data_IF_829232062714
#
_entry.id   IF_829232062714
#
_cell.length_a   1.000
_cell.length_b   1.000
_cell.length_c   1.000
_cell.angle_alpha   90.00
_cell.angle_beta   90.00
_cell.angle_gamma   90.00
#
_symmetry.space_group_name_H-M   'P 1'
#
loop_
_entity.id
_entity.type
_entity.pdbx_description
1 polymer ?
#
# COMPACT_ATOMS: atom_id res chain seq x y z
N UNK A 1 -21.33 6.98 1.99
CA UNK A 1 -23.35 7.28 3.24
C UNK A 1 -23.23 7.93 4.79
N UNK A 2 -22.12 8.27 5.18
CA UNK A 2 -22.17 9.43 6.28
C UNK A 2 -22.17 10.59 6.17
N UNK A 3 -20.91 10.99 5.31
CA UNK A 3 -21.15 12.66 4.68
C UNK A 3 -22.28 13.13 3.53
N UNK A 4 -23.16 12.24 2.87
CA UNK A 4 -24.03 12.32 2.06
C UNK A 4 -25.26 12.99 3.28
N UNK A 5 -25.32 12.43 4.60
CA UNK A 5 -26.23 12.41 5.40
C UNK A 5 -25.41 13.81 6.31
N UNK A 6 -24.29 13.95 6.37
CA UNK A 6 -23.54 14.95 7.08
C UNK A 6 -23.64 16.35 6.22
N UNK A 7 -24.39 16.18 4.80
CA UNK A 7 -24.54 17.28 3.87
C UNK A 7 -25.81 17.52 4.01
N UNK A 8 -26.93 16.40 4.05
CA UNK A 8 -28.04 16.53 4.04
C UNK A 8 -28.44 17.27 5.33
N UNK A 9 -28.20 16.77 6.58
CA UNK A 9 -28.66 17.50 8.02
C UNK A 9 -27.80 18.99 8.08
N UNK A 10 -26.97 19.45 7.41
CA UNK A 10 -25.81 20.91 7.09
C UNK A 10 -26.78 21.45 6.21
N UNK A 11 -27.64 21.00 4.90
CA UNK A 11 -29.26 22.43 4.12
C UNK A 11 -29.77 21.89 5.08
N UNK A 12 -30.17 20.76 5.74
CA UNK A 12 -31.49 21.20 6.37
C UNK A 12 -31.35 22.26 7.52
N UNK A 13 -30.30 22.48 8.52
CA UNK A 13 -29.88 23.23 9.29
C UNK A 13 -30.22 24.83 9.01
N UNK A 14 -28.93 24.97 7.44
CA UNK A 14 -28.61 26.27 6.64
C UNK A 14 -30.51 26.63 6.36
N UNK A 15 -31.10 25.80 5.89
CA UNK A 15 -32.28 26.06 5.35
C UNK A 15 -33.30 27.03 6.77
N UNK A 16 -33.04 26.15 7.59
CA UNK A 16 -33.86 26.54 9.28
C UNK A 16 -33.35 27.88 9.68
N UNK A 17 -31.92 27.83 9.28
CA UNK A 17 -31.86 29.61 9.79
C UNK A 17 -31.82 30.30 9.05
N UNK A 18 -32.00 30.05 7.48
CA UNK A 18 -32.67 31.31 6.33
C UNK A 18 -34.11 31.55 6.92
N UNK A 19 -34.81 30.75 7.12
CA UNK A 19 -36.22 30.75 7.45
C UNK A 19 -36.43 31.25 8.81
N UNK A 20 -35.53 31.47 10.04
CA UNK A 20 -35.70 32.31 11.04
C UNK A 20 -36.37 30.95 11.79
N UNK A 21 -35.97 30.25 11.70
CA UNK A 21 -36.51 29.12 12.30
C UNK A 21 -35.58 29.01 13.62
N UNK A 22 -34.51 28.75 13.13
CA UNK A 22 -33.03 29.00 14.12
C UNK A 22 -32.26 30.00 13.83
N UNK A 23 -31.58 30.88 14.88
CA UNK A 23 -31.41 31.92 14.87
C UNK A 23 -29.77 31.48 14.78
N UNK A 24 -29.16 32.92 13.32
CA UNK A 24 -28.38 32.31 12.89
C UNK A 24 -27.25 32.50 13.39
N UNK A 25 -26.51 31.26 13.49
CA UNK A 25 -25.73 30.44 14.33
C UNK A 25 -24.00 29.77 13.68
N UNK A 26 -22.99 29.71 13.82
CA UNK A 26 -22.04 28.95 13.39
C UNK A 26 -22.35 27.44 13.52
N UNK A 27 -22.03 26.72 12.05
CA UNK A 27 -22.23 25.84 12.10
C UNK A 27 -21.46 24.80 12.34
N UNK A 28 -21.15 23.92 13.45
CA UNK A 28 -20.23 23.19 14.01
C UNK A 28 -20.33 21.78 13.56
N UNK A 29 -19.13 20.72 13.23
CA UNK A 29 -18.84 19.56 12.47
C UNK A 29 -20.03 19.13 12.90
N UNK A 30 -20.67 18.36 11.57
CA UNK A 30 -21.65 17.73 12.35
C UNK A 30 -21.04 15.87 12.61
N UNK A 31 -21.31 15.21 12.94
CA UNK A 31 -20.91 14.06 13.47
C UNK A 31 -22.06 12.77 13.65
N UNK A 32 -22.27 11.94 12.70
CA UNK A 32 -23.09 11.01 12.71
C UNK A 32 -22.36 9.51 12.69
N UNK A 33 -22.92 8.67 13.78
CA UNK A 33 -21.80 7.52 14.51
C UNK A 33 -23.13 6.34 14.54
N UNK A 34 -22.41 5.04 14.57
CA UNK A 34 -23.29 4.16 14.47
C UNK A 34 -23.78 4.42 15.65
N UNK A 35 -25.07 3.46 15.81
CA UNK A 35 -25.99 3.01 16.54
C UNK A 35 -25.34 1.92 17.73
N UNK A 36 -24.99 1.51 18.96
CA UNK A 36 -24.59 0.46 19.71
C UNK A 36 -26.15 -0.41 19.38
N UNK A 37 -27.17 -0.36 19.30
CA UNK A 37 -28.34 -0.63 19.26
C UNK A 37 -29.14 -0.37 18.46
N UNK A 38 -29.67 -1.78 17.40
CA UNK A 38 -30.22 -1.50 16.68
C UNK A 38 -31.53 -1.00 16.20
N UNK A 39 -32.34 -1.17 17.38
CA UNK A 39 -33.75 -0.56 17.77
C UNK A 39 -33.84 0.89 18.13
N UNK A 40 -32.43 1.65 18.24
CA UNK A 40 -31.97 2.89 17.97
C UNK A 40 -31.58 3.61 16.59
N UNK A 41 -32.14 2.54 15.62
CA UNK A 41 -31.74 2.92 14.22
C UNK A 41 -30.51 2.73 13.44
N UNK A 42 -30.12 3.36 12.94
CA UNK A 42 -28.88 2.58 12.09
C UNK A 42 -27.74 3.67 12.39
N UNK A 43 -28.27 5.02 12.60
CA UNK A 43 -26.58 5.73 12.79
C UNK A 43 -27.67 7.17 13.89
N UNK A 44 -26.53 7.48 14.20
CA UNK A 44 -27.31 8.24 15.54
C UNK A 44 -26.11 9.97 15.01
N UNK A 45 -27.20 10.84 15.24
CA UNK A 45 -26.59 12.41 15.04
C UNK A 45 -27.09 13.29 17.11
N UNK A 46 -26.02 13.85 17.13
CA UNK A 46 -26.11 14.63 18.51
C UNK A 46 -26.29 16.24 18.10
N UNK A 47 -26.60 16.59 16.97
CA UNK A 47 -26.37 17.94 16.38
C UNK A 47 -27.43 18.78 17.02
N UNK A 48 -28.52 18.82 17.44
CA UNK A 48 -29.57 19.50 18.47
C UNK A 48 -28.99 19.53 19.37
N UNK A 49 -27.99 19.00 20.19
CA UNK A 49 -27.22 19.04 21.50
C UNK A 49 -26.60 19.97 21.42
N UNK A 50 -25.68 20.05 20.35
CA UNK A 50 -24.79 20.99 20.27
C UNK A 50 -25.12 22.73 19.64
N UNK A 51 -26.36 22.12 19.17
CA UNK A 51 -26.83 23.52 18.68
C UNK A 51 -27.90 24.43 20.17
N UNK A 52 -28.10 23.39 20.82
CA UNK A 52 -29.04 23.93 21.62
C UNK A 52 -28.65 25.65 22.55
N UNK A 53 -27.58 25.48 23.08
CA UNK A 53 -26.76 26.09 23.60
C UNK A 53 -26.36 27.71 22.66
N UNK A 54 -25.78 27.54 21.72
CA UNK A 54 -25.49 28.82 20.63
C UNK A 54 -26.82 29.20 20.09
N UNK A 55 -27.82 28.48 19.56
CA UNK A 55 -29.51 28.78 19.63
C UNK A 55 -30.13 29.49 20.85
N UNK A 56 -29.87 29.36 22.17
CA UNK A 56 -31.05 29.52 23.12
C UNK A 56 -32.27 28.80 23.01
N UNK A 57 -32.00 27.55 22.52
CA UNK A 57 -33.55 26.97 22.37
C UNK A 57 -33.51 25.20 23.26
N UNK A 58 -34.22 24.68 23.10
CA UNK A 58 -34.61 23.48 23.49
C UNK A 58 -33.77 22.29 22.61
N UNK A 59 -32.66 21.71 22.75
CA UNK A 59 -32.12 20.29 22.14
C UNK A 59 -33.28 19.76 21.18
N UNK A 60 -34.26 19.30 22.27
CA UNK A 60 -35.40 18.59 21.50
C UNK A 60 -36.56 19.43 20.55
N UNK A 61 -36.85 20.45 20.96
CA UNK A 61 -37.31 21.14 19.57
C UNK A 61 -36.22 21.61 18.66
N UNK A 62 -34.88 21.66 18.98
CA UNK A 62 -34.02 22.10 17.51
C UNK A 62 -34.18 20.29 16.57
N UNK A 63 -34.40 19.82 17.72
CA UNK A 63 -34.16 18.12 16.76
C UNK A 63 -35.94 17.63 16.28
N UNK A 64 -36.56 17.96 16.57
CA UNK A 64 -38.48 17.93 15.96
C UNK A 64 -38.20 19.33 14.81
N UNK A 65 -37.50 20.32 14.25
CA UNK A 65 -37.62 21.04 13.54
C UNK A 65 -36.66 20.35 12.42
N UNK A 66 -35.38 19.84 13.02
CA UNK A 66 -34.55 19.05 11.44
C UNK A 66 -35.12 17.99 11.31
N UNK A 67 -35.90 16.99 11.74
CA UNK A 67 -36.28 16.08 11.55
C UNK A 67 -37.34 16.35 10.34
N UNK A 68 -38.43 17.69 10.97
CA UNK A 68 -39.62 17.72 10.33
C UNK A 68 -39.08 18.30 8.83
N UNK A 69 -38.19 19.09 8.86
CA UNK A 69 -37.62 19.84 7.57
C UNK A 69 -36.86 19.21 6.72
N UNK A 70 -35.94 18.11 6.76
CA UNK A 70 -35.34 16.91 6.24
C UNK A 70 -35.81 16.86 4.49
N UNK A 71 -35.36 17.64 3.35
CA UNK A 71 -35.83 17.73 2.50
C UNK A 71 -36.20 15.89 2.08
N UNK A 72 -37.37 15.64 1.08
CA UNK A 72 -37.68 14.31 0.62
C UNK A 72 -36.24 13.64 0.12
N UNK A 73 -35.81 12.74 0.51
CA UNK A 73 -34.42 11.71 -0.36
C UNK A 73 -34.56 10.35 0.25
N UNK A 74 -33.68 9.08 -0.41
CA UNK A 74 -34.02 8.13 -0.98
C UNK A 74 -32.91 7.57 0.50
N UNK A 75 -32.27 8.27 1.22
CA UNK A 75 -31.36 7.81 2.11
C UNK A 75 -31.99 7.58 3.30
N UNK A 76 -32.94 8.15 4.06
CA UNK A 76 -33.31 8.18 5.71
C UNK A 76 -34.87 7.78 4.77
N UNK A 77 -34.99 6.43 5.56
CA UNK A 77 -36.81 6.06 6.21
C UNK A 77 -37.33 6.67 6.94
N UNK A 78 -36.97 6.86 8.14
CA UNK A 78 -37.43 7.56 8.94
C UNK A 78 -36.37 7.97 10.01
N UNK A 79 -37.06 9.30 11.53
CA UNK A 79 -36.39 9.81 12.33
C UNK A 79 -37.06 9.18 13.55
N UNK A 80 -36.03 8.96 14.72
CA UNK A 80 -36.53 8.88 15.74
C UNK A 80 -36.52 10.11 17.17
N UNK A 81 -36.38 10.81 17.91
CA UNK A 81 -35.57 11.56 19.03
C UNK A 81 -35.92 10.83 19.86
N UNK A 82 -34.60 10.80 20.60
CA UNK A 82 -34.03 10.35 22.09
C UNK A 82 -33.86 11.07 22.77
N UNK A 83 -34.45 10.90 24.51
CA UNK A 83 -34.07 11.51 25.27
C UNK A 83 -34.03 13.29 24.92
N UNK A 84 -32.90 13.76 25.24
CA UNK A 84 -32.89 15.41 25.65
C UNK A 84 -33.11 16.24 23.74
N UNK A 85 -32.67 15.15 22.61
CA UNK A 85 -32.45 15.92 21.43
C UNK A 85 -31.26 14.62 20.66
N UNK A 86 -31.25 13.44 20.68
CA UNK A 86 -30.25 12.78 20.24
C UNK A 86 -31.45 12.11 18.79
N UNK A 87 -30.83 12.58 17.33
CA UNK A 87 -31.65 12.07 16.31
C UNK A 87 -31.33 10.56 15.85
N UNK A 88 -32.01 9.92 16.20
CA UNK A 88 -31.87 8.44 15.73
C UNK A 88 -32.20 8.13 14.00
N UNK A 89 -31.28 8.01 13.21
CA UNK A 89 -31.79 7.74 11.67
C UNK A 89 -31.76 6.33 11.51
N UNK A 90 -32.46 6.12 10.65
CA UNK A 90 -33.12 4.55 10.03
C UNK A 90 -32.98 4.63 8.65
N UNK A 91 -32.26 3.74 8.13
CA UNK A 91 -31.49 3.99 6.73
C UNK A 91 -32.84 3.28 5.79
N UNK A 92 -33.05 3.98 4.27
CA UNK A 92 -33.80 3.25 3.73
C UNK A 92 -33.49 1.75 3.12
N UNK A 93 -34.00 0.76 3.02
CA UNK A 93 -32.95 -0.41 2.60
C UNK A 93 -32.61 -0.47 1.18
N UNK A 94 -32.96 0.02 0.60
CA UNK A 94 -32.57 0.95 -1.08
C UNK A 94 -31.43 0.84 -0.31
N UNK A 95 -31.21 2.01 0.31
CA UNK A 95 -29.35 2.90 0.54
C UNK A 95 -28.83 2.00 1.04
N UNK A 96 -28.78 0.46 1.70
CA UNK A 96 -28.15 -0.32 1.94
C UNK A 96 -27.98 -1.08 0.55
N UNK A 97 -28.70 -1.50 -0.07
CA UNK A 97 -28.45 -2.46 -1.57
C UNK A 97 -27.56 -1.78 -2.35
N UNK A 98 -27.34 -0.30 -2.68
CA UNK A 98 -27.33 0.53 -3.83
C UNK A 98 -25.73 -0.11 -3.91
N UNK A 99 -25.14 -0.02 -3.23
CA UNK A 99 -23.63 -0.41 -3.16
C UNK A 99 -23.50 -1.45 -4.09
N UNK A 100 -24.03 -2.36 -3.77
CA UNK A 100 -24.03 -3.44 -4.70
C UNK A 100 -24.12 -3.23 -6.05
N UNK A 101 -25.18 -2.05 -6.15
CA UNK A 101 -24.93 -1.44 -7.33
C UNK A 101 -23.68 -1.03 -7.97
N UNK A 102 -23.26 -0.28 -7.59
CA UNK A 102 -22.31 0.74 -7.52
C UNK A 102 -21.07 -0.28 -7.80
N UNK A 103 -20.74 -1.40 -6.84
CA UNK A 103 -19.79 -2.19 -6.71
C UNK A 103 -19.67 -3.09 -8.28
N UNK A 104 -21.09 -3.32 -8.65
CA UNK A 104 -21.18 -4.40 -10.04
C UNK A 104 -20.97 -3.77 -11.38
N UNK A 105 -21.25 -2.12 -11.26
CA UNK A 105 -21.34 -0.94 -12.34
C UNK A 105 -19.69 -0.36 -12.46
N UNK A 106 -19.26 -0.56 -11.09
CA UNK A 106 -17.95 -0.03 -11.68
C UNK A 106 -16.69 -1.12 -11.11
N UNK A 107 -17.17 -2.07 -11.18
CA UNK A 107 -16.24 -3.60 -11.07
C UNK A 107 -15.02 -3.56 -10.71
N UNK A 108 -13.71 -3.53 -11.41
CA UNK A 108 -12.78 -3.55 -10.59
C UNK A 108 -11.90 -2.06 -10.87
N UNK A 109 -12.74 -0.76 -11.15
CA UNK A 109 -12.83 0.47 -10.40
C UNK A 109 -13.02 0.89 -9.32
N UNK A 110 -13.95 -0.23 -8.70
CA UNK A 110 -14.52 -0.11 -7.47
C UNK A 110 -13.59 0.25 -6.08
N UNK A 111 -13.84 0.95 -5.28
CA UNK A 111 -12.68 1.70 -4.37
C UNK A 111 -11.46 2.45 -5.20
N UNK A 112 -11.03 2.87 -5.77
CA UNK A 112 -10.33 3.35 -7.05
C UNK A 112 -10.42 4.90 -6.35
N UNK A 113 -9.47 5.86 -6.85
CA UNK A 113 -9.42 6.59 -6.35
C UNK A 113 -8.29 8.01 -7.12
N UNK A 114 -8.54 9.19 -7.04
CA UNK A 114 -7.73 10.11 -7.82
C UNK A 114 -6.68 10.89 -6.64
N UNK A 115 -6.14 10.54 -5.53
CA UNK A 115 -5.49 10.88 -5.01
C UNK A 115 -3.80 11.36 -5.43
N UNK A 116 -4.14 10.33 -6.11
CA UNK A 116 -2.80 10.79 -6.98
C UNK A 116 -2.77 11.56 -8.02
N UNK A 117 -3.49 12.06 -8.45
CA UNK A 117 -3.66 13.04 -9.31
C UNK A 117 -3.10 15.12 -9.11
N UNK A 118 -2.70 15.07 -9.72
CA UNK A 118 -2.31 16.99 -9.37
C UNK A 118 -3.28 17.77 -9.85
N UNK A 119 -3.41 18.95 -9.48
CA UNK A 119 -4.29 20.08 -9.94
C UNK A 119 -4.94 20.12 -11.47
N UNK A 120 -4.16 19.49 -12.12
CA UNK A 120 -4.28 19.82 -13.80
C UNK A 120 -4.69 18.14 -14.32
N UNK A 121 -4.64 16.77 -13.28
CA UNK A 121 -5.39 15.94 -13.46
C UNK A 121 -4.25 15.11 -14.40
N UNK A 122 -2.91 15.56 -14.01
CA UNK A 122 -1.51 14.14 -14.26
C UNK A 122 -1.43 13.38 -13.28
N UNK A 123 -1.00 12.40 -13.25
CA UNK A 123 -0.40 11.16 -12.32
C UNK A 123 0.38 12.10 -11.54
N UNK A 124 0.62 12.64 -10.43
CA UNK A 124 2.09 12.42 -9.62
C UNK A 124 3.19 11.26 -9.91
N UNK A 125 4.52 10.98 -9.51
CA UNK A 125 4.90 9.58 -9.51
C UNK A 125 5.62 9.72 -8.35
N UNK A 126 5.42 8.62 -8.10
CA UNK A 126 6.36 7.95 -6.83
C UNK A 126 7.49 6.29 -6.81
N UNK A 127 7.83 6.46 -6.49
CA UNK A 127 9.17 5.13 -6.65
C UNK A 127 9.11 4.67 -5.03
N UNK A 128 8.94 3.23 -5.30
CA UNK A 128 8.48 2.47 -4.04
C UNK A 128 9.95 1.30 -4.51
N UNK A 129 10.77 1.69 -3.08
CA UNK A 129 12.12 0.40 -3.44
C UNK A 129 11.66 -0.50 -2.49
N UNK A 130 11.59 -1.88 -2.59
CA UNK A 130 10.90 -2.78 -1.68
C UNK A 130 12.06 -4.43 -2.03
N UNK A 131 12.12 -5.29 -1.07
CA UNK A 131 13.28 -6.46 -0.91
C UNK A 131 14.79 -6.01 -1.06
N UNK A 132 15.22 -4.96 -2.28
CA UNK A 132 16.55 -4.50 -2.15
C UNK A 132 17.66 -5.98 -1.60
N UNK A 133 17.15 -7.16 -1.87
CA UNK A 133 18.62 -8.32 -0.84
C UNK A 133 19.87 -8.15 -1.74
N UNK A 134 20.59 -8.03 -0.92
CA UNK A 134 22.00 -7.98 -1.42
C UNK A 134 22.15 -9.67 -2.50
N UNK A 135 22.88 -9.53 -3.54
CA UNK A 135 23.14 -10.80 -4.69
C UNK A 135 24.07 -11.58 -4.19
N UNK A 136 23.90 -11.83 -2.69
CA UNK A 136 25.11 -12.92 -1.96
C UNK A 136 24.37 -14.49 -1.61
N UNK A 137 22.84 -14.17 -2.18
CA UNK A 137 22.45 -16.12 -1.78
C UNK A 137 21.27 -15.80 -2.10
N UNK A 138 20.33 -17.04 -2.68
CA UNK A 138 18.81 -17.08 -2.78
C UNK A 138 18.12 -16.45 -2.07
N UNK A 139 17.08 -16.17 -2.28
CA UNK A 139 15.86 -15.71 -1.54
C UNK A 139 15.10 -16.75 -0.75
N UNK A 140 14.51 -16.03 0.61
CA UNK A 140 14.07 -16.85 1.60
C UNK A 140 12.82 -16.25 1.79
N UNK A 141 11.88 -16.77 2.83
CA UNK A 141 10.45 -16.00 3.63
C UNK A 141 10.32 -15.02 3.95
N UNK A 142 11.56 -14.42 4.27
CA UNK A 142 11.93 -13.21 5.23
C UNK A 142 11.62 -12.05 3.85
N UNK A 143 12.15 -12.35 2.61
CA UNK A 143 12.48 -11.64 1.50
C UNK A 143 11.27 -11.16 1.02
N UNK A 144 10.43 -12.78 1.17
CA UNK A 144 8.84 -12.76 0.43
C UNK A 144 7.97 -11.87 1.29
N UNK A 145 7.82 -11.26 2.39
CA UNK A 145 7.12 -10.86 3.23
C UNK A 145 8.11 -9.03 3.02
N UNK A 146 9.05 -8.96 2.38
CA UNK A 146 9.23 -7.54 1.86
C UNK A 146 7.99 -7.50 0.37
N UNK A 147 8.43 -8.53 -0.02
CA UNK A 147 8.07 -8.37 -1.48
C UNK A 147 6.57 -8.15 -1.68
N UNK A 148 6.10 -9.08 -0.71
CA UNK A 148 4.29 -9.37 -0.93
C UNK A 148 4.05 -7.73 -0.05
N UNK A 149 4.33 -6.95 0.24
CA UNK A 149 4.32 -5.44 1.23
C UNK A 149 4.41 -4.70 0.31
N UNK A 150 5.58 -4.36 -0.33
CA UNK A 150 6.02 -3.25 -1.18
C UNK A 150 5.18 -3.27 -2.55
N UNK A 151 4.47 -4.55 -2.96
CA UNK A 151 4.10 -4.88 -4.23
C UNK A 151 2.28 -4.69 -3.98
N UNK A 152 1.90 -4.46 -2.37
CA UNK A 152 0.66 -4.49 -1.83
C UNK A 152 0.51 -2.70 -1.85
N UNK A 153 1.85 -2.10 -1.36
CA UNK A 153 1.51 -0.76 -1.20
C UNK A 153 1.79 -0.07 -2.79
N UNK A 154 2.29 -0.56 -4.00
CA UNK A 154 2.34 0.01 -5.23
C UNK A 154 0.85 -0.49 -5.57
N UNK A 155 0.39 -1.48 -5.46
CA UNK A 155 -1.20 -1.50 -6.28
C UNK A 155 -2.07 -0.86 -5.61
N UNK A 156 -1.73 -0.65 -4.33
CA UNK A 156 -2.92 0.35 -3.53
C UNK A 156 -2.47 2.21 -3.93
N UNK A 157 -1.29 2.59 -4.48
CA UNK A 157 -0.63 3.84 -4.98
C UNK A 157 -1.75 3.86 -6.60
N UNK A 158 -1.18 2.40 -7.36
CA UNK A 158 -1.30 2.71 -8.81
C UNK A 158 -3.35 2.43 -8.43
N UNK A 159 -3.89 1.94 -7.97
CA UNK A 159 -5.81 2.19 -7.85
C UNK A 159 -5.48 3.37 -7.06
N UNK A 160 -4.43 4.40 -6.28
CA UNK A 160 -5.11 5.89 -6.31
C UNK A 160 -4.78 6.71 -7.35
N UNK A 161 -4.21 6.45 -7.88
CA UNK A 161 -4.07 7.14 -9.51
C UNK A 161 -2.87 7.56 -9.69
N UNK A 162 -1.59 7.09 -8.98
CA UNK A 162 0.09 7.41 -8.84
C UNK A 162 0.19 7.26 -9.98
N UNK A 163 1.45 7.30 -10.63
CA UNK A 163 2.07 6.72 -11.39
C UNK A 163 3.33 6.15 -11.10
N UNK A 164 3.46 5.20 -10.47
CA UNK A 164 4.42 3.86 -9.59
C UNK A 164 5.67 3.26 -10.48
N UNK A 165 6.64 3.77 -9.68
CA UNK A 165 8.03 3.12 -10.06
C UNK A 165 7.96 1.73 -9.53
N UNK A 166 8.32 0.59 -9.59
CA UNK A 166 9.19 -0.61 -8.72
C UNK A 166 10.30 -0.39 -8.65
N UNK A 167 11.15 -0.79 -7.67
CA UNK A 167 12.61 -0.40 -8.06
C UNK A 167 13.02 -1.30 -6.92
N UNK A 168 13.83 -2.60 -7.32
CA UNK A 168 14.54 -3.08 -6.84
C UNK A 168 16.41 -2.52 -6.72
N UNK A 169 16.86 -2.32 -5.54
CA UNK A 169 18.28 -2.16 -5.64
C UNK A 169 18.97 -3.06 -5.29
N UNK A 170 20.01 -3.35 -5.74
CA UNK A 170 21.44 -4.07 -5.43
C UNK A 170 22.76 -3.82 -5.16
N UNK A 171 22.48 -3.99 -3.78
CA UNK A 171 23.71 -3.58 -3.29
C UNK A 171 24.78 -4.93 -3.65
N UNK A 172 25.85 -4.50 -5.26
CA UNK A 172 26.58 -6.09 -6.03
C UNK A 172 28.06 -5.15 -5.10
N UNK A 173 28.33 -4.08 -3.95
CA UNK A 173 29.55 -3.87 -3.91
C UNK A 173 29.81 -4.20 -2.66
N UNK A 174 31.79 -4.13 -2.14
CA UNK A 174 31.81 -4.45 -1.04
C UNK A 174 31.61 -5.23 -0.04
N UNK A 175 31.75 -5.92 1.22
CA UNK A 175 32.37 -7.14 1.89
C UNK A 175 32.04 -8.33 1.55
N UNK A 176 30.69 -8.19 1.90
CA UNK A 176 29.40 -9.38 1.26
C UNK A 176 30.06 -10.14 -0.52
N UNK A 177 29.87 -8.93 -0.98
CA UNK A 177 30.19 -9.38 -2.92
C UNK A 177 31.96 -9.62 -2.88
N UNK A 178 32.87 -9.51 -1.85
CA UNK A 178 34.31 -9.98 -1.81
C UNK A 178 34.44 -11.43 -1.10
N UNK A 179 33.47 -11.54 0.37
CA UNK A 179 33.28 -12.86 0.70
C UNK A 179 32.78 -13.66 -0.45
N UNK A 180 31.36 -13.64 -1.26
CA UNK A 180 30.94 -13.88 -2.20
C UNK A 180 31.81 -14.60 -3.17
N UNK A 181 32.76 -13.72 -3.68
CA UNK A 181 33.67 -14.11 -4.92
C UNK A 181 34.32 -14.63 -4.27
N UNK A 182 35.60 -14.93 -3.38
CA UNK A 182 35.48 -15.49 -2.36
C UNK A 182 35.86 -16.93 -2.33
N UNK A 183 34.41 -16.98 -1.38
CA UNK A 183 33.73 -18.32 -1.92
C UNK A 183 33.90 -19.59 -2.95
N UNK A 184 33.38 -18.37 -3.74
CA UNK A 184 33.11 -18.86 -5.47
C UNK A 184 34.32 -19.68 -5.70
N UNK A 185 35.55 -18.73 -5.49
CA UNK A 185 36.53 -19.11 -5.96
C UNK A 185 37.48 -20.30 -5.50
N UNK A 186 37.24 -20.22 -3.74
CA UNK A 186 37.61 -21.96 -3.35
C UNK A 186 36.46 -23.01 -3.68
N UNK A 187 35.09 -22.91 -3.95
CA UNK A 187 34.70 -24.03 -4.49
C UNK A 187 35.53 -24.75 -5.78
N UNK A 188 35.65 -23.52 -6.80
CA UNK A 188 36.49 -23.55 -8.28
C UNK A 188 37.65 -24.62 -8.33
N UNK A 189 38.32 -23.98 -6.99
CA UNK A 189 39.47 -24.96 -6.58
C UNK A 189 39.87 -26.06 -6.05
N UNK A 190 38.64 -26.63 -5.79
CA UNK A 190 37.87 -27.52 -5.34
C UNK A 190 37.80 -28.16 -3.86
N UNK A 191 37.75 -27.01 -2.85
CA UNK A 191 38.31 -26.53 -1.31
C UNK A 191 36.57 -26.15 -0.87
N UNK A 192 35.98 -27.00 -0.22
CA UNK A 192 34.83 -27.10 0.24
C UNK A 192 34.71 -26.61 1.55
N UNK A 193 33.71 -25.76 2.02
CA UNK A 193 33.20 -25.19 3.92
C UNK A 193 34.10 -26.04 4.75
N UNK A 194 34.08 -27.39 4.56
CA UNK A 194 34.81 -28.20 5.83
C UNK A 194 36.29 -28.07 5.95
N UNK A 195 36.97 -27.52 4.91
CA UNK A 195 38.30 -27.07 4.54
C UNK A 195 38.97 -26.51 5.69
N UNK A 196 39.97 -26.56 5.74
CA UNK A 196 40.77 -25.50 6.65
C UNK A 196 41.50 -24.32 6.09
N UNK A 197 41.31 -24.65 4.59
CA UNK A 197 41.25 -23.42 3.75
C UNK A 197 40.42 -22.56 3.38
N UNK A 198 39.10 -22.93 3.84
CA UNK A 198 37.78 -22.13 3.57
C UNK A 198 37.85 -21.01 4.47
N UNK A 199 37.54 -19.94 3.65
CA UNK A 199 37.65 -18.34 4.28
C UNK A 199 36.21 -18.56 5.81
N UNK A 200 36.66 -17.63 6.41
CA UNK A 200 36.10 -17.54 7.93
C UNK A 200 34.63 -16.76 7.54
N UNK A 201 34.64 -16.11 7.14
CA UNK A 201 33.26 -15.72 6.70
C UNK A 201 32.76 -16.02 4.91
N UNK A 202 33.09 -17.32 4.52
CA UNK A 202 32.71 -17.60 3.60
C UNK A 202 31.59 -18.19 3.43
N UNK A 203 30.50 -17.67 2.18
CA UNK A 203 29.48 -18.25 2.19
C UNK A 203 29.21 -20.17 2.07
N UNK A 204 28.54 -20.75 2.81
CA UNK A 204 28.46 -22.03 3.09
C UNK A 204 27.20 -22.98 2.19
N UNK A 205 26.58 -22.30 1.37
CA UNK A 205 25.53 -23.05 0.72
C UNK A 205 25.85 -23.49 -0.48
N UNK A 206 24.84 -24.77 -0.68
CA UNK A 206 25.31 -25.51 -1.55
C UNK A 206 25.07 -25.10 -3.01
N UNK A 207 24.47 -23.45 -2.86
CA UNK A 207 24.24 -22.77 -4.57
C UNK A 207 25.52 -21.91 -4.76
N UNK A 208 26.88 -22.10 -3.76
CA UNK A 208 28.08 -21.68 -4.06
C UNK A 208 29.00 -22.59 -5.09
N UNK A 209 28.62 -23.97 -4.68
CA UNK A 209 29.02 -25.35 -5.12
C UNK A 209 28.53 -25.33 -6.64
N UNK A 210 27.03 -25.09 -6.87
CA UNK A 210 26.37 -25.15 -8.10
C UNK A 210 27.08 -23.91 -8.98
N UNK A 211 27.01 -22.71 -8.35
CA UNK A 211 27.84 -21.56 -9.19
C UNK A 211 28.99 -21.54 -9.82
N UNK A 212 29.46 -22.21 -8.91
CA UNK A 212 31.22 -22.57 -8.97
C UNK A 212 31.36 -23.54 -10.32
N UNK A 213 30.64 -24.63 -10.05
CA UNK A 213 30.44 -25.72 -11.15
C UNK A 213 29.93 -25.22 -12.29
N UNK A 214 29.21 -23.91 -12.21
CA UNK A 214 28.57 -23.56 -13.96
C UNK A 214 29.61 -22.77 -14.61
N UNK A 215 30.32 -21.69 -13.75
CA UNK A 215 31.50 -20.63 -14.27
C UNK A 215 32.07 -21.74 -14.39
N UNK A 216 32.60 -22.88 -14.11
CA UNK A 216 34.38 -23.42 -14.75
C UNK A 216 33.13 -24.69 -15.20
N UNK A 217 32.04 -24.71 -15.97
CA UNK A 217 31.70 -25.63 -17.01
C UNK A 217 31.68 -24.48 -18.29
N UNK A 218 32.06 -23.17 -18.35
CA UNK A 218 31.82 -21.97 -19.36
C UNK A 218 30.96 -21.87 -19.39
N UNK A 219 29.51 -22.31 -18.81
CA UNK A 219 27.63 -22.10 -18.95
C UNK A 219 27.89 -19.93 -19.05
N UNK A 220 27.71 -19.51 -19.65
CA UNK A 220 27.52 -17.73 -20.07
C UNK A 220 26.17 -17.33 -19.66
N UNK A 221 26.34 -16.51 -18.99
CA UNK A 221 24.86 -15.57 -18.68
C UNK A 221 24.41 -14.23 -19.47
N UNK A 222 23.20 -13.58 -19.66
CA UNK A 222 22.81 -12.81 -20.35
C UNK A 222 23.77 -11.35 -20.42
N UNK A 223 24.13 -11.20 -19.09
CA UNK A 223 25.18 -9.92 -18.37
C UNK A 223 26.58 -10.38 -17.80
N UNK A 224 27.07 -11.40 -18.09
CA UNK A 224 28.43 -12.45 -17.37
C UNK A 224 28.76 -13.22 -18.12
N UNK A 225 30.10 -12.86 -18.39
CA UNK A 225 30.78 -14.02 -19.18
C UNK A 225 31.53 -15.51 -17.65
N UNK A 226 31.50 -16.70 -18.24
CA UNK A 226 31.90 -17.81 -17.31
C UNK A 226 34.20 -18.13 -18.72
N UNK A 227 34.62 -17.33 -18.07
CA UNK A 227 35.97 -17.84 -18.97
C UNK A 227 36.43 -19.16 -18.08
N UNK A 228 35.89 -20.02 -16.88
CA UNK A 228 36.66 -20.99 -16.53
C UNK A 228 38.12 -20.98 -15.92
N UNK A 229 38.39 -19.28 -15.41
CA UNK A 229 39.16 -19.10 -15.15
C UNK A 229 39.04 -18.87 -13.83
N UNK A 230 39.89 -20.06 -12.97
CA UNK A 230 40.14 -19.89 -11.22
C UNK A 230 40.62 -18.53 -10.55
N UNK A 231 41.21 -18.14 -11.19
CA UNK A 231 42.60 -16.91 -10.83
C UNK A 231 42.14 -15.75 -10.95
N UNK A 232 41.09 -15.70 -12.45
CA UNK A 232 40.68 -14.26 -12.49
C UNK A 232 39.30 -14.42 -11.80
N UNK A 233 39.17 -12.98 -10.58
CA UNK A 233 38.18 -12.84 -9.59
C UNK A 233 37.31 -11.82 -9.77
N UNK A 234 37.86 -10.94 -10.83
CA UNK A 234 36.88 -9.80 -11.27
C UNK A 234 35.48 -10.64 -12.17
N UNK A 235 36.23 -11.77 -13.16
CA UNK A 235 35.10 -12.57 -13.87
C UNK A 235 34.08 -13.07 -12.78
N UNK A 236 35.15 -14.00 -11.88
CA UNK A 236 33.84 -14.64 -10.90
C UNK A 236 33.16 -13.66 -9.93
N UNK A 237 33.35 -12.73 -10.06
CA UNK A 237 32.80 -11.57 -9.41
C UNK A 237 31.53 -11.06 -9.82
N UNK A 238 31.43 -11.03 -11.25
CA UNK A 238 30.47 -10.51 -11.82
C UNK A 238 29.92 -11.69 -12.62
N UNK A 239 30.17 -13.17 -12.78
CA UNK A 239 29.15 -13.93 -12.85
C UNK A 239 28.61 -14.08 -11.56
N UNK A 240 28.83 -14.28 -10.46
CA UNK A 240 28.32 -14.65 -9.02
C UNK A 240 27.27 -13.48 -8.59
N UNK A 241 27.56 -12.42 -9.63
CA UNK A 241 26.25 -11.19 -9.09
C UNK A 241 25.40 -12.02 -10.26
N UNK A 242 25.53 -11.77 -11.16
CA UNK A 242 24.46 -11.78 -11.79
C UNK A 242 23.93 -13.05 -12.17
N UNK A 243 24.55 -14.38 -11.91
CA UNK A 243 23.87 -16.13 -11.40
C UNK A 243 23.03 -15.31 -10.86
N UNK A 244 23.04 -15.00 -9.05
CA UNK A 244 22.70 -14.49 -7.83
C UNK A 244 21.29 -14.20 -8.24
N UNK A 245 21.25 -12.77 -8.83
CA UNK A 245 20.49 -11.61 -9.54
C UNK A 245 19.28 -12.36 -10.55
N UNK A 246 19.76 -13.23 -11.31
CA UNK A 246 18.91 -13.54 -11.91
C UNK A 246 18.25 -15.25 -11.29
N UNK A 247 18.50 -15.92 -10.17
CA UNK A 247 17.90 -16.44 -9.26
C UNK A 247 16.75 -15.71 -8.59
N UNK A 248 17.04 -14.60 -8.05
CA UNK A 248 16.37 -13.76 -7.01
C UNK A 248 15.06 -13.34 -7.69
N UNK A 249 15.31 -13.29 -9.06
CA UNK A 249 14.62 -12.41 -10.22
C UNK A 249 13.43 -13.26 -10.79
N UNK A 250 13.92 -14.65 -11.10
CA UNK A 250 12.54 -15.62 -11.33
C UNK A 250 12.23 -16.61 -9.96
N UNK A 251 12.44 -16.44 -9.13
CA UNK A 251 11.77 -16.09 -7.21
C UNK A 251 10.87 -15.61 -7.21
N UNK A 252 10.72 -13.69 -7.61
CA UNK A 252 10.53 -12.46 -7.38
C UNK A 252 9.09 -12.87 -8.23
N UNK A 253 9.47 -13.04 -9.97
CA UNK A 253 7.96 -13.53 -10.94
C UNK A 253 7.41 -14.73 -10.18
N UNK A 254 7.93 -15.61 -9.79
CA UNK A 254 6.87 -16.66 -9.76
C UNK A 254 6.28 -16.35 -8.26
N UNK A 255 6.79 -15.63 -7.67
CA UNK A 255 5.83 -15.06 -6.54
C UNK A 255 5.34 -14.11 -7.20
N UNK A 256 4.82 -13.39 -8.25
CA UNK A 256 3.80 -13.09 -8.61
C UNK A 256 4.19 -11.26 -8.46
N UNK A 257 5.59 -10.75 -8.27
CA UNK A 257 5.96 -9.42 -8.14
C UNK A 257 6.99 -9.06 -9.25
N UNK A 258 6.51 -8.28 -10.02
CA UNK A 258 7.60 -7.30 -11.18
C UNK A 258 8.18 -6.29 -10.26
N UNK A 259 9.28 -5.34 -10.88
CA UNK A 259 9.95 -4.36 -10.90
C UNK A 259 10.23 -3.93 -12.34
N UNK A 260 9.99 -2.44 -12.06
CA UNK A 260 10.08 -1.55 -13.20
C UNK A 260 11.75 -1.33 -13.62
N UNK A 261 12.63 -0.93 -12.36
CA UNK A 261 13.80 -0.34 -12.73
C UNK A 261 14.49 -1.65 -11.32
N UNK A 262 15.81 -1.93 -11.88
CA UNK A 262 16.87 -2.54 -11.33
C UNK A 262 17.38 -1.57 -10.65
N UNK A 263 18.44 -1.06 -9.66
CA UNK A 263 19.87 -0.22 -9.83
C UNK A 263 20.43 -0.82 -9.31
N UNK A 264 22.13 -0.35 -9.72
CA UNK A 264 22.76 -1.21 -8.63
C UNK A 264 24.00 -0.26 -8.19
N UNK A 265 24.03 -0.67 -6.97
CA UNK A 265 25.23 0.29 -5.82
C UNK A 265 26.74 0.70 -6.51
N UNK A 266 27.31 -0.14 -7.62
CA UNK A 266 28.55 -0.37 -8.26
C UNK A 266 28.10 0.89 -9.38
N UNK A 267 26.82 1.22 -9.90
CA UNK A 267 26.67 2.28 -11.08
C UNK A 267 27.19 3.97 -10.12
N UNK A 268 26.56 4.02 -9.04
CA UNK A 268 26.67 5.29 -7.88
C UNK A 268 28.48 5.50 -7.95
N UNK A 269 28.98 4.69 -8.01
CA UNK A 269 30.62 4.56 -7.38
C UNK A 269 31.19 5.30 -9.27
N UNK A 270 30.20 5.00 -10.27
CA UNK A 270 30.63 4.72 -11.88
C UNK A 270 30.12 6.01 -12.70
N UNK A 271 29.14 6.57 -12.09
CA UNK A 271 27.93 7.61 -12.63
C UNK A 271 27.97 9.07 -11.83
N UNK A 272 28.19 8.82 -10.42
CA UNK A 272 28.11 10.08 -9.47
C UNK A 272 29.46 11.09 -9.22
#
# INVERSE_FOLDING_TARGET
MKEALQQLISQTITSLIDADKIPAIPLPIIKVERTRDASHGDLACNIALVLAKPAAMKPRDIAELICESLPANNVIASTDIAGPGFINIFLAKSAQTDIVGQVLNEAEQFGHNKKGLDENGNAKTVQVEFVSANPTGPLHVGHGRGAAVGDSICRILDASGWQVTREFYYNDAGQQINNLTRSVQMRCKGIGPDDAGWPEDGYRGEYIAELAADYMAGKALDDAAAPSDVENEEAIRAYAVAYLRREQDIDLKAFGVKFDVFSLESSLYTEG
#
